data_IF_349462945645
#
_entry.id   IF_349462945645
#
_cell.length_a   1.000
_cell.length_b   1.000
_cell.length_c   1.000
_cell.angle_alpha   90.00
_cell.angle_beta   90.00
_cell.angle_gamma   90.00
#
_symmetry.space_group_name_H-M   'P 1'
#
loop_
_entity.id
_entity.type
_entity.pdbx_description
1 polymer ?
#
# COMPACT_ATOMS: atom_id res chain seq x y z
N UNK A 1 31.76 -3.09 -12.54
CA UNK A 1 31.55 -2.65 -14.04
C UNK A 1 32.56 -1.43 -14.45
N UNK A 2 33.08 -1.47 -14.92
CA UNK A 2 33.93 -0.46 -15.62
C UNK A 2 33.03 0.41 -16.42
N UNK A 3 33.13 1.83 -15.78
CA UNK A 3 32.41 2.90 -16.72
C UNK A 3 32.93 3.00 -18.10
N UNK A 4 32.30 2.80 -19.20
CA UNK A 4 32.56 3.09 -20.17
C UNK A 4 33.19 4.24 -20.45
N UNK A 5 34.28 4.84 -21.57
CA UNK A 5 34.56 6.00 -21.40
C UNK A 5 33.77 7.34 -22.32
N UNK A 6 32.57 6.96 -22.87
CA UNK A 6 31.70 7.44 -23.68
C UNK A 6 30.57 7.41 -22.93
N UNK A 7 29.78 7.07 -21.98
CA UNK A 7 29.33 7.03 -20.77
C UNK A 7 30.01 8.12 -19.93
N UNK A 8 30.94 8.26 -19.67
CA UNK A 8 31.87 9.51 -18.53
C UNK A 8 31.60 10.51 -19.12
N UNK A 9 31.79 10.66 -20.66
CA UNK A 9 32.11 11.99 -21.75
C UNK A 9 30.33 12.50 -20.97
N UNK A 10 29.33 11.69 -22.09
CA UNK A 10 27.90 11.99 -21.67
C UNK A 10 27.27 12.67 -20.18
N UNK A 11 27.72 11.84 -19.29
CA UNK A 11 27.73 12.40 -17.86
C UNK A 11 28.51 13.74 -17.27
N UNK A 12 29.51 14.00 -18.40
CA UNK A 12 30.52 14.85 -17.80
C UNK A 12 29.42 16.15 -18.41
N UNK A 13 28.78 16.25 -19.67
CA UNK A 13 28.21 17.21 -20.26
C UNK A 13 27.32 18.25 -18.88
N UNK A 14 26.52 16.83 -18.21
CA UNK A 14 25.59 17.94 -16.70
C UNK A 14 26.53 18.16 -16.25
N UNK A 15 27.53 18.19 -15.88
CA UNK A 15 28.34 18.25 -15.01
C UNK A 15 28.71 19.49 -15.17
N UNK A 16 29.28 19.89 -16.31
CA UNK A 16 29.98 21.23 -16.82
C UNK A 16 29.03 21.83 -17.05
N UNK A 17 27.73 21.84 -17.31
CA UNK A 17 26.60 22.80 -17.96
C UNK A 17 25.17 22.00 -17.08
N UNK A 18 24.42 21.98 -15.62
CA UNK A 18 23.71 21.89 -15.08
C UNK A 18 22.35 22.27 -16.09
N UNK A 19 22.71 23.45 -16.41
CA UNK A 19 21.29 24.05 -16.75
C UNK A 19 21.09 22.78 -18.40
N UNK A 20 21.51 21.89 -19.31
CA UNK A 20 21.64 21.62 -19.81
C UNK A 20 20.58 20.43 -20.03
N UNK A 21 20.14 19.29 -18.75
CA UNK A 21 19.41 19.48 -18.39
C UNK A 21 18.23 19.43 -18.91
N UNK A 22 17.38 20.61 -17.50
CA UNK A 22 16.05 21.09 -18.53
C UNK A 22 16.32 21.53 -19.64
N UNK A 23 16.81 22.15 -20.50
CA UNK A 23 16.70 22.45 -21.99
C UNK A 23 16.59 21.58 -22.62
N UNK A 24 17.12 20.04 -22.52
CA UNK A 24 16.56 18.98 -23.16
C UNK A 24 15.02 18.18 -23.12
N UNK A 25 14.79 18.74 -22.01
CA UNK A 25 13.16 18.43 -21.41
C UNK A 25 12.30 19.21 -22.25
N UNK A 26 12.67 20.56 -22.11
CA UNK A 26 11.76 21.28 -22.63
C UNK A 26 11.90 21.85 -24.18
N UNK A 27 13.23 21.60 -24.93
CA UNK A 27 13.48 21.87 -26.03
C UNK A 27 13.34 20.46 -27.26
N UNK A 28 13.75 19.32 -26.87
CA UNK A 28 13.70 18.64 -27.53
C UNK A 28 13.02 17.54 -26.86
N UNK A 29 12.25 17.43 -25.67
CA UNK A 29 11.15 16.24 -25.52
C UNK A 29 10.15 16.92 -24.79
N UNK A 30 9.65 18.11 -25.39
CA UNK A 30 8.34 19.26 -25.50
C UNK A 30 7.69 19.32 -23.95
N UNK A 31 8.63 18.95 -22.40
CA UNK A 31 8.35 18.72 -20.92
C UNK A 31 8.00 20.34 -20.59
N UNK A 32 7.00 20.45 -20.18
CA UNK A 32 6.83 21.82 -19.14
C UNK A 32 7.63 21.39 -18.07
N UNK A 33 8.54 22.56 -17.65
CA UNK A 33 8.83 22.55 -16.54
C UNK A 33 8.45 23.71 -15.83
N UNK A 34 8.65 23.51 -14.40
CA UNK A 34 8.09 24.32 -13.12
C UNK A 34 9.13 25.43 -13.46
N UNK A 35 8.74 27.39 -12.93
CA UNK A 35 9.71 28.10 -13.15
C UNK A 35 10.85 27.88 -12.15
N UNK A 36 11.56 28.42 -13.00
CA UNK A 36 12.95 28.34 -12.03
C UNK A 36 14.32 29.17 -12.28
N UNK A 37 15.02 29.75 -11.84
CA UNK A 37 15.97 30.92 -12.16
C UNK A 37 17.65 29.89 -12.57
N UNK A 38 17.97 29.13 -11.63
CA UNK A 38 18.84 28.33 -11.91
C UNK A 38 19.01 27.19 -11.95
N UNK A 39 19.69 26.27 -12.32
CA UNK A 39 19.91 24.73 -12.37
C UNK A 39 21.54 24.84 -11.74
N UNK A 40 21.61 24.00 -10.74
CA UNK A 40 22.60 23.72 -10.41
C UNK A 40 23.00 22.23 -9.97
N UNK A 41 24.07 21.29 -10.00
CA UNK A 41 24.69 20.24 -9.77
C UNK A 41 23.77 19.61 -7.99
N UNK A 42 23.34 19.35 -7.93
CA UNK A 42 22.70 18.77 -6.48
C UNK A 42 23.65 17.52 -6.14
N UNK A 43 23.65 16.67 -4.89
CA UNK A 43 24.39 15.44 -4.69
C UNK A 43 23.93 14.37 -5.53
N UNK A 44 24.32 13.70 -6.71
CA UNK A 44 23.96 12.82 -7.28
C UNK A 44 24.35 11.31 -6.41
N UNK A 45 24.48 11.28 -5.47
CA UNK A 45 24.12 10.08 -4.71
C UNK A 45 23.14 10.12 -3.81
N UNK A 46 21.96 9.46 -4.98
CA UNK A 46 21.06 9.24 -4.60
C UNK A 46 20.52 8.09 -3.91
N UNK A 47 21.71 7.31 -2.64
CA UNK A 47 22.26 6.77 -1.69
C UNK A 47 22.36 7.64 -0.36
N UNK A 48 21.30 7.78 0.23
CA UNK A 48 21.26 7.98 1.63
C UNK A 48 22.13 6.53 2.40
N UNK A 49 23.46 7.16 2.80
CA UNK A 49 24.04 6.28 3.47
C UNK A 49 23.34 6.79 4.80
N UNK A 50 21.79 7.00 4.90
CA UNK A 50 21.38 7.24 6.34
C UNK A 50 20.64 6.00 6.28
N UNK A 51 21.18 5.47 8.04
CA UNK A 51 20.38 4.39 8.87
C UNK A 51 19.21 4.66 9.14
N UNK A 52 18.46 6.08 8.21
CA UNK A 52 17.12 6.09 9.08
C UNK A 52 16.57 4.99 8.68
N UNK A 53 15.95 3.87 9.80
CA UNK A 53 15.18 2.90 9.91
C UNK A 53 13.57 3.58 9.33
N UNK A 54 13.86 3.16 7.76
CA UNK A 54 12.66 3.83 7.21
C UNK A 54 11.90 2.20 7.42
N UNK A 55 10.68 2.32 7.75
CA UNK A 55 9.50 1.40 8.08
C UNK A 55 8.58 1.74 7.25
N UNK A 56 7.97 1.01 6.26
CA UNK A 56 6.14 0.71 6.27
C UNK A 56 5.40 -0.10 7.10
N UNK A 57 4.34 -0.28 7.38
CA UNK A 57 3.55 -0.98 8.38
C UNK A 57 3.88 -2.45 7.96
N UNK A 58 3.73 -2.82 6.36
CA UNK A 58 3.89 -4.25 6.61
C UNK A 58 4.13 -3.84 4.63
N UNK A 59 4.97 -5.16 4.38
CA UNK A 59 5.33 -5.33 2.90
C UNK A 59 4.57 -6.61 3.00
N UNK A 60 4.09 -7.21 2.05
CA UNK A 60 2.98 -8.27 1.43
C UNK A 60 3.78 -8.54 0.52
N UNK A 61 4.54 -10.18 -0.30
CA UNK A 61 5.01 -10.67 -1.37
C UNK A 61 3.75 -11.92 -2.13
N UNK A 62 3.60 -11.22 -3.00
CA UNK A 62 2.82 -12.46 -4.03
C UNK A 62 3.20 -13.95 -4.28
N UNK A 63 3.14 -14.79 -4.82
CA UNK A 63 4.35 -15.87 -5.03
C UNK A 63 3.54 -16.63 -5.75
N UNK A 64 4.35 -17.19 -6.96
CA UNK A 64 3.21 -18.45 -7.76
C UNK A 64 3.97 -19.61 -7.27
N UNK A 65 2.61 -20.89 -6.72
CA UNK A 65 3.24 -22.06 -6.32
C UNK A 65 3.30 -23.50 -7.25
N UNK A 66 3.47 -22.93 -8.65
CA UNK A 66 3.43 -23.44 -9.76
C UNK A 66 4.98 -23.87 -9.93
N UNK A 67 6.07 -22.94 -9.80
CA UNK A 67 7.18 -22.22 -9.43
C UNK A 67 8.04 -23.12 -8.23
N UNK A 68 7.01 -23.29 -6.66
CA UNK A 68 7.92 -23.95 -5.83
C UNK A 68 7.99 -24.72 -5.83
N UNK A 69 7.53 -26.24 -6.83
CA UNK A 69 7.84 -27.37 -6.62
C UNK A 69 9.33 -27.96 -7.07
N UNK A 70 9.91 -26.57 -7.85
CA UNK A 70 11.27 -26.69 -8.70
C UNK A 70 12.48 -26.78 -8.27
N UNK A 71 12.41 -25.50 -7.00
CA UNK A 71 13.96 -24.36 -6.79
C UNK A 71 13.51 -24.60 -5.28
N UNK A 72 14.29 -25.02 -3.89
CA UNK A 72 14.37 -24.83 -2.82
C UNK A 72 15.09 -23.35 -2.80
N UNK A 73 14.32 -22.24 -3.45
CA UNK A 73 14.60 -20.67 -3.53
C UNK A 73 13.23 -20.02 -3.65
N UNK A 74 12.49 -19.37 -2.64
CA UNK A 74 11.74 -18.24 -3.37
C UNK A 74 12.08 -17.40 -3.77
N UNK A 75 12.27 -17.55 -5.66
CA UNK A 75 12.87 -17.01 -6.44
C UNK A 75 12.05 -15.96 -7.23
N UNK A 76 10.53 -15.74 -7.22
CA UNK A 76 10.09 -15.25 -8.39
C UNK A 76 8.90 -15.05 -7.31
N UNK A 77 9.03 -13.64 -6.46
CA UNK A 77 7.99 -12.86 -6.29
C UNK A 77 7.33 -11.99 -7.81
N UNK A 78 6.28 -12.48 -7.77
CA UNK A 78 5.47 -11.43 -8.57
C UNK A 78 5.07 -10.52 -8.77
N UNK A 79 4.47 -9.81 -7.30
CA UNK A 79 4.38 -8.36 -6.82
C UNK A 79 4.80 -8.24 -5.33
N UNK A 80 4.68 -7.10 -5.05
CA UNK A 80 4.91 -6.48 -3.75
C UNK A 80 3.70 -5.61 -3.56
N UNK A 81 3.02 -5.39 -1.96
CA UNK A 81 2.01 -4.59 -1.99
C UNK A 81 2.87 -3.99 -0.64
N UNK A 82 3.00 -2.88 -0.38
CA UNK A 82 3.64 -1.85 0.56
C UNK A 82 2.32 -1.51 1.64
N UNK A 83 1.74 -1.71 2.33
CA UNK A 83 0.85 -1.29 3.30
C UNK A 83 1.35 -0.51 4.36
N UNK A 84 0.36 0.94 4.25
CA UNK A 84 0.04 2.38 5.35
C UNK A 84 -1.24 2.19 6.01
N UNK A 85 -1.40 2.39 7.23
CA UNK A 85 -2.15 3.35 7.79
C UNK A 85 -1.94 4.74 7.99
N UNK A 86 -3.62 5.23 7.94
CA UNK A 86 -2.80 6.52 7.76
C UNK A 86 -4.33 7.16 8.21
N UNK A 87 -4.11 7.78 9.87
CA UNK A 87 -5.08 8.22 10.87
C UNK A 87 -5.05 9.68 10.28
N UNK A 88 -4.62 10.26 9.38
CA UNK A 88 -5.17 11.68 9.27
C UNK A 88 -4.17 11.65 7.90
N UNK A 89 -4.99 12.94 7.06
CA UNK A 89 -4.31 13.57 6.00
C UNK A 89 -2.98 14.02 5.66
N UNK A 90 -1.68 13.94 5.16
CA UNK A 90 -0.55 14.73 4.62
C UNK A 90 -0.06 14.28 3.45
N UNK A 91 -0.20 15.35 2.58
CA UNK A 91 0.09 15.32 1.13
C UNK A 91 1.23 14.98 0.73
N UNK A 92 2.23 15.36 1.54
CA UNK A 92 3.82 15.16 1.72
C UNK A 92 3.92 13.51 1.85
N UNK A 93 3.49 13.10 2.53
CA UNK A 93 3.55 11.31 2.59
C UNK A 93 3.74 10.75 1.28
N UNK A 94 3.12 11.50 0.52
CA UNK A 94 3.15 10.47 -0.74
C UNK A 94 4.72 10.38 -1.43
N UNK A 95 5.71 11.33 -1.29
CA UNK A 95 6.76 11.26 -1.92
C UNK A 95 7.68 9.98 -1.26
N UNK A 96 7.31 10.06 0.08
CA UNK A 96 8.13 8.80 1.09
C UNK A 96 7.68 7.84 0.53
N UNK A 97 6.07 7.93 0.19
CA UNK A 97 5.38 6.65 -0.41
C UNK A 97 6.02 5.51 -1.76
N UNK A 98 6.62 6.89 -2.83
CA UNK A 98 6.89 6.79 -4.19
C UNK A 98 8.24 6.40 -3.95
N UNK A 99 9.01 7.07 -2.37
CA UNK A 99 10.89 5.97 -2.44
C UNK A 99 10.55 4.45 -1.93
N UNK A 100 9.11 4.32 -1.28
CA UNK A 100 8.64 2.78 -1.15
C UNK A 100 8.69 2.05 -1.89
N UNK A 101 7.40 2.58 -2.83
CA UNK A 101 7.89 1.86 -4.04
C UNK A 101 8.79 1.42 -4.85
N UNK A 102 9.16 2.67 -5.10
CA UNK A 102 10.61 2.47 -6.26
C UNK A 102 11.58 1.38 -5.51
N UNK A 103 11.98 1.85 -4.09
CA UNK A 103 13.20 0.72 -3.80
C UNK A 103 12.46 -0.58 -3.42
N UNK A 104 11.14 -0.88 -2.90
CA UNK A 104 10.78 -2.26 -3.47
C UNK A 104 10.65 -2.82 -4.59
N UNK A 105 10.59 -1.88 -5.73
CA UNK A 105 10.47 -2.48 -6.99
C UNK A 105 11.94 -2.81 -7.38
N UNK A 106 12.60 -1.98 -7.19
CA UNK A 106 14.37 -2.52 -7.65
C UNK A 106 14.58 -3.74 -6.82
N UNK A 107 14.74 -3.49 -5.18
CA UNK A 107 15.52 -4.71 -4.73
C UNK A 107 14.59 -6.30 -5.28
N UNK A 108 13.29 -5.95 -5.33
CA UNK A 108 12.54 -7.67 -5.64
C UNK A 108 12.38 -7.88 -7.03
N UNK A 109 13.03 -6.68 -7.78
CA UNK A 109 12.40 -6.60 -9.73
C UNK A 109 11.34 -7.41 -10.26
N UNK A 110 9.68 -6.58 -9.18
CA UNK A 110 8.57 -6.85 -9.48
C UNK A 110 8.03 -5.80 -9.30
N UNK A 111 6.33 -5.54 -10.24
CA UNK A 111 5.65 -4.82 -9.98
C UNK A 111 5.24 -4.34 -7.97
N UNK A 112 5.31 -3.40 -7.99
CA UNK A 112 4.35 -2.76 -6.28
C UNK A 112 3.26 -2.21 -6.35
N UNK A 113 2.38 -2.24 -5.79
CA UNK A 113 0.89 -1.82 -5.29
C UNK A 113 1.43 -1.08 -4.38
N UNK A 114 0.68 0.13 -3.87
CA UNK A 114 0.54 1.00 -2.41
C UNK A 114 -0.81 0.75 -1.87
N UNK A 115 -1.07 0.71 -0.81
CA UNK A 115 -2.44 0.19 -0.13
C UNK A 115 -2.55 0.72 1.32
N UNK A 116 -3.37 1.54 1.00
CA UNK A 116 -3.69 2.71 2.08
C UNK A 116 -4.77 2.22 2.77
N UNK A 117 -5.21 1.99 4.50
CA UNK A 117 -5.71 1.79 4.91
C UNK A 117 -6.21 3.38 5.59
N UNK A 118 -7.05 3.78 5.81
CA UNK A 118 -8.13 4.95 6.28
C UNK A 118 -9.07 4.79 7.22
N UNK A 119 -8.96 5.18 8.50
CA UNK A 119 -10.05 4.90 9.46
C UNK A 119 -11.48 5.80 9.23
N UNK A 120 -10.52 7.01 9.18
CA UNK A 120 -11.53 8.12 8.74
C UNK A 120 -11.87 7.97 6.60
N UNK A 121 -13.15 8.08 6.53
CA UNK A 121 -13.54 7.90 5.26
C UNK A 121 -13.29 9.40 4.45
N UNK A 122 -13.16 10.57 5.31
CA UNK A 122 -12.38 11.83 4.91
C UNK A 122 -10.86 11.76 4.09
N UNK A 123 -10.12 11.25 4.89
CA UNK A 123 -8.66 10.95 4.75
C UNK A 123 -9.19 9.98 3.52
N UNK A 124 -9.94 8.96 3.41
CA UNK A 124 -9.79 8.19 2.37
C UNK A 124 -10.08 8.64 1.01
N UNK A 125 -10.98 9.40 1.22
CA UNK A 125 -11.32 10.12 -0.05
C UNK A 125 -10.13 11.18 -0.67
N UNK A 126 -9.85 11.70 -0.01
CA UNK A 126 -8.52 12.50 0.07
C UNK A 126 -7.04 11.66 -0.89
N UNK A 127 -7.24 10.74 -0.17
CA UNK A 127 -5.68 9.82 -0.81
C UNK A 127 -6.37 9.11 -1.66
N UNK A 128 -7.20 8.87 -2.26
CA UNK A 128 -7.90 8.03 -3.48
C UNK A 128 -7.58 8.92 -4.84
N UNK A 129 -6.71 9.17 -5.23
CA UNK A 129 -6.27 10.35 -6.28
C UNK A 129 -5.34 9.83 -7.26
N UNK A 130 -4.60 10.34 -8.07
CA UNK A 130 -3.55 10.86 -8.70
C UNK A 130 -3.04 11.54 -7.90
N UNK A 131 -1.57 11.50 -7.12
CA UNK A 131 -0.60 12.35 -7.18
C UNK A 131 0.38 12.23 -8.00
N UNK A 132 0.94 13.60 -8.74
CA UNK A 132 1.88 14.23 -9.40
C UNK A 132 2.81 14.90 -8.76
N UNK A 133 3.82 13.92 -9.20
CA UNK A 133 5.63 14.07 -8.43
C UNK A 133 6.10 14.92 -9.45
N UNK A 134 5.77 15.02 -10.34
CA UNK A 134 6.87 15.71 -11.21
C UNK A 134 6.54 15.16 -12.73
N UNK A 135 6.79 15.78 -14.36
CA UNK A 135 6.98 15.34 -15.40
C UNK A 135 7.03 13.73 -15.73
N UNK A 136 5.30 13.42 -16.13
CA UNK A 136 5.30 11.60 -16.44
C UNK A 136 5.14 10.68 -14.89
N UNK A 137 5.57 11.03 -13.49
CA UNK A 137 6.23 10.46 -12.38
C UNK A 137 5.11 11.08 -11.67
N UNK A 138 4.07 10.14 -11.47
CA UNK A 138 2.32 10.15 -10.94
C UNK A 138 2.23 8.74 -9.75
N UNK A 139 1.82 8.66 -8.70
CA UNK A 139 1.51 7.93 -7.36
C UNK A 139 0.13 7.57 -7.67
N UNK A 140 -0.73 6.47 -7.80
CA UNK A 140 -2.64 6.70 -7.05
C UNK A 140 -2.06 5.10 -6.02
N UNK A 141 -2.22 5.57 -4.29
CA UNK A 141 -2.75 4.69 -3.87
C UNK A 141 -3.79 3.90 -4.16
N UNK A 142 -4.19 2.34 -3.84
CA UNK A 142 -5.03 1.59 -3.63
C UNK A 142 -5.76 1.90 -2.20
N UNK A 143 -6.68 2.52 -2.08
CA UNK A 143 -7.07 3.37 -0.46
C UNK A 143 -8.65 2.39 -0.33
N UNK A 144 -8.37 2.26 0.92
CA UNK A 144 -9.44 1.59 1.71
C UNK A 144 -9.99 2.29 2.58
N UNK A 145 -10.74 3.13 3.04
CA UNK A 145 -11.54 3.89 3.96
C UNK A 145 -12.81 2.62 4.91
N UNK A 146 -13.86 3.42 5.51
CA UNK A 146 -15.13 2.42 6.55
C UNK A 146 -16.30 2.30 5.08
N UNK A 147 -16.16 3.35 4.04
CA UNK A 147 -17.19 2.59 3.23
C UNK A 147 -16.85 1.44 1.97
N UNK A 148 -15.76 1.29 1.96
CA UNK A 148 -15.32 0.35 1.16
C UNK A 148 -15.15 -1.39 1.75
N UNK A 149 -15.14 -1.16 3.16
CA UNK A 149 -15.31 -2.19 4.15
C UNK A 149 -16.12 -2.59 3.76
N UNK A 150 -16.77 -4.44 3.51
CA UNK A 150 -18.06 -5.02 3.61
C UNK A 150 -18.52 -5.18 5.06
N UNK A 151 -19.84 -4.96 5.04
CA UNK A 151 -21.27 -5.25 6.26
C UNK A 151 -20.32 -6.89 6.81
N UNK A 152 -20.28 -6.69 8.07
CA UNK A 152 -20.03 -8.28 8.80
C UNK A 152 -21.70 -8.55 9.37
N UNK A 153 -22.10 -9.56 8.54
CA UNK A 153 -23.79 -9.52 9.30
C UNK A 153 -23.65 -11.03 10.15
N UNK A 154 -22.56 -11.90 9.60
CA UNK A 154 -22.92 -13.40 10.40
C UNK A 154 -21.47 -14.00 10.76
N UNK A 155 -21.39 -14.65 11.82
CA UNK A 155 -20.57 -15.39 12.26
C UNK A 155 -19.80 -16.13 11.45
N UNK A 156 -20.25 -16.67 10.24
CA UNK A 156 -19.68 -17.13 8.74
C UNK A 156 -18.54 -16.46 8.40
N UNK A 157 -19.34 -14.81 7.89
CA UNK A 157 -18.65 -13.78 7.75
C UNK A 157 -17.32 -13.48 8.47
N UNK A 158 -17.39 -13.75 10.13
CA UNK A 158 -16.09 -13.84 10.72
C UNK A 158 -14.87 -14.94 10.58
N UNK A 159 -15.77 -15.74 10.91
CA UNK A 159 -14.76 -17.13 10.48
C UNK A 159 -14.38 -17.37 9.02
N UNK A 160 -14.84 -16.41 8.34
CA UNK A 160 -14.42 -16.67 6.85
C UNK A 160 -12.80 -15.39 6.85
N UNK A 161 -13.18 -15.03 7.53
CA UNK A 161 -11.77 -13.40 7.56
C UNK A 161 -12.08 -12.87 9.00
N UNK A 162 -11.42 -13.16 9.94
CA UNK A 162 -11.17 -12.37 11.50
C UNK A 162 -10.34 -10.84 11.15
N UNK A 163 -9.53 -10.93 9.92
CA UNK A 163 -8.81 -9.65 10.14
C UNK A 163 -9.57 -8.15 9.68
N UNK A 164 -10.46 -8.69 8.07
CA UNK A 164 -11.25 -7.97 7.89
C UNK A 164 -12.78 -7.69 8.71
N UNK A 165 -13.01 -8.75 9.52
CA UNK A 165 -13.72 -8.22 10.60
C UNK A 165 -13.65 -7.53 11.72
N UNK A 166 -12.55 -7.73 11.90
CA UNK A 166 -11.90 -6.45 13.12
C UNK A 166 -11.51 -5.15 12.46
N UNK A 167 -11.25 -5.12 10.71
CA UNK A 167 -11.21 -3.85 10.28
C UNK A 167 -13.03 -3.31 10.21
N UNK A 168 -13.81 -4.13 9.45
CA UNK A 168 -14.69 -3.74 9.59
C UNK A 168 -15.81 -3.07 11.20
N UNK A 169 -15.90 -4.00 12.17
CA UNK A 169 -16.38 -3.55 12.95
C UNK A 169 -15.57 -2.05 13.86
N UNK A 170 -13.99 -2.19 13.41
CA UNK A 170 -13.54 -0.66 14.15
C UNK A 170 -14.07 0.65 12.98
N UNK A 171 -14.30 0.32 12.00
CA UNK A 171 -14.77 1.59 11.13
C UNK A 171 -16.34 1.83 11.30
N UNK A 172 -16.73 0.50 11.68
CA UNK A 172 -18.51 0.77 11.82
C UNK A 172 -18.87 0.27 13.35
N UNK A 173 -18.39 1.18 14.33
CA UNK A 173 -18.17 1.00 16.00
C UNK A 173 -20.51 0.83 16.22
N UNK A 174 -20.76 1.24 15.56
CA UNK A 174 -22.20 1.36 15.95
C UNK A 174 -23.39 0.47 15.20
N UNK A 175 -22.65 -0.36 14.20
CA UNK A 175 -23.34 -1.18 13.27
C UNK A 175 -23.99 -2.39 13.91
N UNK A 176 -25.26 -2.73 14.03
CA UNK A 176 -25.87 -3.47 14.80
C UNK A 176 -25.23 -5.00 14.75
N UNK A 177 -23.99 -5.47 15.81
CA UNK A 177 -23.76 -6.82 16.03
C UNK A 177 -25.06 -7.65 16.15
N UNK A 178 -25.22 -8.23 14.84
CA UNK A 178 -26.08 -9.43 14.77
C UNK A 178 -25.75 -10.43 15.73
N UNK A 179 -25.91 -10.50 16.67
CA UNK A 179 -25.44 -11.42 17.75
C UNK A 179 -26.54 -12.87 17.70
N UNK A 180 -26.63 -13.26 16.13
CA UNK A 180 -27.31 -14.59 15.82
C UNK A 180 -27.34 -16.14 17.07
N UNK A 181 -26.79 -15.47 18.18
CA UNK A 181 -27.05 -16.98 19.60
C UNK A 181 -27.76 -18.05 18.71
N UNK A 182 -27.92 -19.29 18.65
CA UNK A 182 -28.78 -20.42 18.54
C UNK A 182 -29.58 -20.23 18.99
N UNK A 183 -30.91 -19.80 18.96
CA UNK A 183 -32.17 -19.71 19.93
C UNK A 183 -32.21 -21.31 20.33
N UNK A 184 -32.45 -20.78 21.78
CA UNK A 184 -33.15 -21.82 22.72
C UNK A 184 -34.59 -22.50 22.23
N UNK A 185 -34.71 -23.20 21.26
CA UNK A 185 -35.90 -24.13 21.28
C UNK A 185 -36.10 -25.66 22.09
N UNK A 186 -36.20 -25.80 23.64
CA UNK A 186 -36.30 -26.91 24.36
C UNK A 186 -36.99 -26.58 24.83
N UNK A 187 -38.45 -27.12 24.57
CA UNK A 187 -39.42 -26.84 25.17
C UNK A 187 -39.56 -27.74 27.24
N UNK A 188 -40.04 -27.09 28.27
CA UNK A 188 -40.00 -27.41 29.09
C UNK A 188 -41.01 -28.78 28.59
N UNK A 189 -40.61 -30.01 28.86
CA UNK A 189 -41.20 -31.17 28.91
C UNK A 189 -41.05 -31.47 30.68
N UNK A 190 -42.48 -31.20 31.59
CA UNK A 190 -42.47 -31.43 32.62
C UNK A 190 -43.31 -32.72 32.72
N UNK A 191 -42.83 -33.96 33.86
CA UNK A 191 -43.67 -34.86 33.86
C UNK A 191 -44.65 -34.86 34.81
N UNK A 192 -45.44 -35.35 34.09
CA UNK A 192 -46.68 -35.79 35.25
C UNK A 192 -46.35 -36.39 36.47
N UNK A 193 -46.74 -35.62 37.67
CA UNK A 193 -46.53 -36.02 39.06
C UNK A 193 -47.87 -38.03 39.41
N UNK A 194 -46.86 -38.66 39.41
CA UNK A 194 -48.18 -39.64 39.59
C UNK A 194 -48.93 -39.67 40.77
N UNK A 195 -50.13 -40.04 40.72
CA UNK A 195 -51.59 -40.27 41.97
C UNK A 195 -50.97 -40.95 42.64
N UNK A 196 -50.53 -40.56 43.95
CA UNK A 196 -50.79 -42.74 45.24
C UNK A 196 -52.06 -42.50 45.33
N UNK A 197 -52.93 -43.56 44.83
CA UNK A 197 -53.95 -43.86 45.21
C UNK A 197 -53.97 -45.67 46.15
N UNK A 198 -54.39 -45.21 47.78
CA UNK A 198 -54.06 -46.59 48.43
C UNK A 198 -53.00 -46.63 48.82
#
# INVERSE_FOLDING_TARGET
MSVSHGHETRVQLFKDRPAFAPQLLSECLGVELPEFDQAVLQCADLGEVVPVERRADAVVGLLDTALIARIEKHEKTEMLIVVEVQTGFVEEKVYRWAEYCGVSADRSRCPVALLVLCPDQGDADRYDRWFDLGPGFRLKPQVLGPDRLPAVTSAEDVARSPELAVLAFAAHPDAPRRTEGPGAGLGKDRPPRSREIH
#
